data_IF_058653345998
#
_entry.id   IF_058653345998
#
_cell.length_a   1.000
_cell.length_b   1.000
_cell.length_c   1.000
_cell.angle_alpha   90.00
_cell.angle_beta   90.00
_cell.angle_gamma   90.00
#
_symmetry.space_group_name_H-M   'P 1'
#
loop_
_entity.id
_entity.type
_entity.pdbx_description
1 polymer ?
#
# COMPACT_ATOMS: atom_id res chain seq x y z
N UNK A 1 -34.04 -19.69 -20.96
CA UNK A 1 -33.28 -21.05 -20.52
C UNK A 1 -32.15 -20.12 -19.46
N UNK A 2 -32.46 -19.89 -18.59
CA UNK A 2 -31.64 -19.56 -17.62
C UNK A 2 -30.28 -20.24 -16.97
N UNK A 3 -29.15 -19.84 -18.00
CA UNK A 3 -27.68 -20.45 -17.30
C UNK A 3 -27.12 -20.92 -16.53
N UNK A 4 -27.00 -21.95 -15.74
CA UNK A 4 -26.89 -22.82 -14.41
C UNK A 4 -26.07 -21.38 -13.80
N UNK A 5 -25.97 -21.41 -12.55
CA UNK A 5 -25.01 -20.51 -11.59
C UNK A 5 -23.28 -20.86 -12.22
N UNK A 6 -22.79 -19.93 -11.90
CA UNK A 6 -21.19 -20.25 -12.37
C UNK A 6 -20.23 -20.68 -11.20
N UNK A 7 -20.07 -22.04 -11.42
CA UNK A 7 -19.29 -22.81 -10.41
C UNK A 7 -18.09 -22.22 -10.21
N UNK A 8 -17.76 -22.63 -8.42
CA UNK A 8 -16.64 -22.42 -7.73
C UNK A 8 -15.90 -23.21 -8.55
N UNK A 9 -14.26 -22.59 -9.29
CA UNK A 9 -13.59 -23.66 -9.89
C UNK A 9 -12.54 -24.60 -8.53
N UNK A 10 -12.41 -23.89 -8.05
CA UNK A 10 -11.98 -24.98 -6.90
C UNK A 10 -12.86 -26.34 -7.02
N UNK A 11 -14.13 -26.26 -6.05
CA UNK A 11 -15.00 -27.69 -6.00
C UNK A 11 -15.31 -28.14 -7.71
N UNK A 12 -15.05 -27.57 -8.55
CA UNK A 12 -15.53 -28.10 -10.02
C UNK A 12 -14.27 -28.86 -10.33
N UNK A 13 -13.05 -28.24 -10.68
CA UNK A 13 -11.69 -29.02 -10.38
C UNK A 13 -11.73 -30.00 -9.64
N UNK A 14 -11.88 -30.22 -8.89
CA UNK A 14 -11.92 -31.50 -7.60
C UNK A 14 -13.13 -32.31 -8.28
N UNK A 15 -14.62 -32.44 -8.21
CA UNK A 15 -15.57 -32.89 -8.91
C UNK A 15 -15.01 -33.49 -10.23
N UNK A 16 -14.47 -32.63 -11.52
CA UNK A 16 -14.10 -33.14 -12.19
C UNK A 16 -12.96 -34.12 -12.69
N UNK A 17 -11.84 -33.99 -11.26
CA UNK A 17 -10.83 -35.28 -11.02
C UNK A 17 -11.27 -36.87 -10.70
N UNK A 18 -12.72 -36.51 -10.11
CA UNK A 18 -13.42 -37.67 -9.40
C UNK A 18 -14.28 -37.90 -10.46
N UNK A 19 -14.42 -37.56 -11.59
CA UNK A 19 -15.70 -38.33 -12.42
C UNK A 19 -14.73 -39.37 -13.39
N UNK A 20 -13.35 -39.14 -13.13
CA UNK A 20 -12.07 -39.68 -14.62
C UNK A 20 -12.51 -39.29 -16.04
N UNK A 21 -13.32 -38.76 -16.35
CA UNK A 21 -13.90 -38.55 -17.70
C UNK A 21 -12.83 -37.95 -18.46
N UNK A 22 -11.59 -37.01 -17.94
CA UNK A 22 -10.69 -36.47 -18.77
C UNK A 22 -9.31 -37.16 -18.62
N UNK A 23 -8.50 -37.85 -19.39
CA UNK A 23 -7.42 -38.20 -19.75
C UNK A 23 -6.21 -37.31 -19.36
N UNK A 24 -5.52 -38.29 -18.11
CA UNK A 24 -4.71 -37.56 -17.75
C UNK A 24 -4.93 -36.72 -16.36
N UNK A 25 -5.99 -36.66 -16.05
CA UNK A 25 -6.50 -35.87 -14.84
C UNK A 25 -6.79 -37.08 -14.14
N UNK A 26 -6.18 -36.97 -12.90
CA UNK A 26 -6.76 -38.15 -11.76
C UNK A 26 -6.07 -37.38 -10.24
N UNK A 27 -6.89 -38.46 -9.37
CA UNK A 27 -5.90 -38.19 -7.88
C UNK A 27 -4.68 -39.25 -8.32
N UNK A 28 -3.37 -38.48 -7.67
CA UNK A 28 -1.96 -39.34 -7.54
C UNK A 28 -1.93 -39.56 -6.09
N UNK A 29 -2.23 -39.08 -5.06
CA UNK A 29 -2.63 -39.60 -3.31
C UNK A 29 -3.70 -38.83 -3.22
N UNK A 30 -4.17 -38.74 -1.90
CA UNK A 30 -5.27 -38.71 -1.40
C UNK A 30 -5.73 -36.82 -0.93
N UNK A 31 -4.20 -36.30 -0.91
CA UNK A 31 -4.31 -34.53 -1.17
C UNK A 31 -3.54 -34.30 -2.35
N UNK A 32 -3.59 -35.33 -3.46
CA UNK A 32 -2.77 -35.03 -4.61
C UNK A 32 -3.49 -35.10 -6.00
N UNK A 33 -3.50 -34.28 -6.99
CA UNK A 33 -4.11 -34.40 -8.38
C UNK A 33 -3.28 -33.96 -9.28
N UNK A 34 -3.60 -34.93 -10.34
CA UNK A 34 -2.45 -34.56 -11.79
C UNK A 34 -3.10 -33.94 -12.52
N UNK A 35 -2.95 -32.95 -13.45
CA UNK A 35 -3.20 -32.09 -14.64
C UNK A 35 -2.79 -31.99 -15.87
N UNK A 36 -3.17 -32.71 -16.94
CA UNK A 36 -2.51 -32.95 -18.54
C UNK A 36 -2.13 -31.40 -18.94
N UNK A 37 -0.56 -31.05 -19.06
CA UNK A 37 -0.40 -29.68 -19.28
C UNK A 37 0.40 -29.60 -20.90
N UNK A 38 -0.05 -30.57 -22.17
CA UNK A 38 0.95 -30.97 -23.06
C UNK A 38 0.52 -29.50 -23.69
N UNK A 39 1.53 -28.81 -24.56
CA UNK A 39 1.85 -27.42 -25.02
C UNK A 39 0.78 -27.62 -26.61
N UNK A 40 0.44 -26.59 -27.24
CA UNK A 40 -0.64 -26.65 -28.26
C UNK A 40 0.13 -26.68 -29.91
N UNK A 41 1.33 -26.55 -29.40
CA UNK A 41 2.20 -26.32 -30.96
C UNK A 41 3.31 -27.48 -31.18
N UNK A 42 2.85 -28.71 -30.23
CA UNK A 42 3.13 -30.25 -30.29
C UNK A 42 2.40 -30.54 -31.44
N UNK A 43 3.18 -31.31 -32.28
CA UNK A 43 2.07 -31.85 -33.74
C UNK A 43 1.30 -33.15 -33.20
N UNK A 44 2.01 -33.49 -31.74
CA UNK A 44 0.95 -34.63 -31.53
C UNK A 44 -0.37 -34.21 -30.60
N UNK A 45 -0.28 -32.66 -30.76
CA UNK A 45 -2.12 -32.45 -29.44
C UNK A 45 -3.10 -32.20 -29.92
N UNK A 46 -3.60 -33.38 -29.61
CA UNK A 46 -5.17 -33.68 -29.82
C UNK A 46 -6.08 -32.68 -28.76
N UNK A 47 -7.85 -33.15 -29.54
CA UNK A 47 -8.75 -32.64 -28.46
C UNK A 47 -8.78 -33.22 -27.23
N UNK A 48 -8.19 -34.54 -27.24
CA UNK A 48 -8.42 -35.12 -25.64
C UNK A 48 -7.52 -34.29 -24.88
N UNK A 49 -6.38 -33.88 -25.39
CA UNK A 49 -5.12 -33.41 -24.43
C UNK A 49 -5.85 -31.77 -23.80
N UNK A 50 -6.92 -31.10 -24.25
CA UNK A 50 -7.39 -29.97 -24.14
C UNK A 50 -8.95 -29.93 -23.75
N UNK A 51 -9.44 -31.13 -23.66
CA UNK A 51 -10.72 -31.38 -22.78
C UNK A 51 -11.00 -30.95 -21.59
N UNK A 52 -10.09 -30.75 -20.86
CA UNK A 52 -10.34 -30.17 -19.35
C UNK A 52 -10.63 -28.80 -19.53
N UNK A 53 -9.67 -28.53 -20.36
CA UNK A 53 -9.80 -26.72 -20.59
C UNK A 53 -11.02 -26.65 -21.15
N UNK A 54 -10.93 -27.26 -21.82
CA UNK A 54 -12.51 -26.79 -22.76
C UNK A 54 -13.61 -26.88 -22.22
N UNK A 55 -13.77 -28.01 -21.02
CA UNK A 55 -14.66 -28.23 -20.00
C UNK A 55 -15.19 -27.09 -18.90
N UNK A 56 -14.10 -26.23 -18.83
CA UNK A 56 -13.99 -25.21 -17.81
C UNK A 56 -14.26 -23.82 -18.72
N UNK A 57 -13.97 -23.72 -19.71
CA UNK A 57 -14.64 -22.33 -20.48
C UNK A 57 -16.25 -22.60 -20.97
N UNK A 58 -16.38 -23.96 -21.00
CA UNK A 58 -18.36 -24.13 -20.69
C UNK A 58 -18.43 -24.00 -19.54
N UNK A 59 -18.43 -24.36 -18.12
CA UNK A 59 -18.15 -24.38 -16.83
C UNK A 59 -18.55 -22.91 -16.51
N UNK A 60 -17.60 -22.52 -17.19
CA UNK A 60 -17.03 -20.49 -17.05
C UNK A 60 -17.88 -19.63 -17.66
N UNK A 61 -19.07 -19.98 -18.84
CA UNK A 61 -19.33 -19.14 -19.78
C UNK A 61 -18.90 -18.73 -20.44
N UNK A 62 -17.48 -18.34 -20.57
CA UNK A 62 -16.24 -18.03 -21.34
C UNK A 62 -16.29 -18.95 -23.04
N UNK A 63 -16.76 -20.18 -23.13
CA UNK A 63 -17.06 -20.76 -24.52
C UNK A 63 -17.55 -19.61 -25.41
N UNK A 64 -18.62 -19.01 -25.08
CA UNK A 64 -19.27 -17.99 -25.75
C UNK A 64 -18.46 -16.99 -26.63
N UNK A 65 -17.08 -16.13 -25.72
CA UNK A 65 -16.43 -15.47 -26.10
C UNK A 65 -15.08 -16.10 -27.33
N UNK A 66 -15.22 -17.20 -27.23
CA UNK A 66 -13.86 -17.95 -27.71
C UNK A 66 -14.13 -19.68 -27.88
N UNK A 67 -14.87 -20.04 -28.77
CA UNK A 67 -15.99 -21.24 -29.11
C UNK A 67 -14.64 -22.60 -29.55
N UNK A 68 -13.31 -21.89 -30.29
CA UNK A 68 -12.74 -22.67 -30.61
C UNK A 68 -11.35 -22.32 -30.27
N UNK A 69 -11.04 -21.61 -29.30
CA UNK A 69 -9.40 -21.34 -28.92
C UNK A 69 -9.05 -21.92 -28.24
N UNK A 70 -8.25 -23.39 -28.44
CA UNK A 70 -7.58 -23.79 -27.14
C UNK A 70 -6.60 -23.41 -26.50
N UNK A 71 -5.58 -22.12 -27.16
CA UNK A 71 -4.83 -21.08 -26.44
C UNK A 71 -5.48 -20.50 -25.50
N UNK A 72 -6.57 -20.00 -25.66
CA UNK A 72 -7.35 -19.25 -24.89
C UNK A 72 -7.96 -20.01 -23.32
N UNK A 73 -8.40 -20.94 -24.25
CA UNK A 73 -9.23 -21.72 -22.83
C UNK A 73 -7.99 -22.42 -21.97
N UNK A 74 -7.11 -22.88 -22.16
CA UNK A 74 -5.76 -22.93 -21.84
C UNK A 74 -5.17 -22.08 -20.40
N UNK A 75 -5.00 -20.50 -21.36
CA UNK A 75 -4.41 -19.13 -20.51
C UNK A 75 -5.62 -19.05 -19.45
N UNK A 76 -7.26 -19.17 -19.84
CA UNK A 76 -8.17 -19.26 -18.78
C UNK A 76 -8.32 -20.27 -17.56
N UNK A 77 -7.66 -21.10 -18.07
CA UNK A 77 -7.94 -22.19 -16.77
C UNK A 77 -6.41 -22.29 -15.87
N UNK A 78 -5.39 -21.68 -16.96
CA UNK A 78 -4.16 -21.37 -16.52
C UNK A 78 -4.18 -20.44 -15.00
N UNK A 79 -5.33 -19.26 -15.59
CA UNK A 79 -5.14 -17.68 -14.47
C UNK A 79 -5.96 -18.50 -13.57
N UNK A 80 -6.83 -19.34 -13.92
CA UNK A 80 -8.18 -19.26 -12.33
C UNK A 80 -7.25 -20.48 -11.32
N UNK A 81 -6.69 -21.11 -12.11
CA UNK A 81 -5.86 -22.51 -11.30
C UNK A 81 -4.43 -21.46 -10.21
N UNK A 82 -3.68 -20.58 -11.09
CA UNK A 82 -2.74 -20.11 -10.64
C UNK A 82 -3.61 -19.14 -9.05
N UNK A 83 -4.31 -18.26 -9.53
CA UNK A 83 -5.22 -18.03 -8.39
C UNK A 83 -5.55 -18.79 -7.06
N UNK A 84 -6.02 -19.67 -7.74
CA UNK A 84 -6.11 -20.59 -5.81
C UNK A 84 -4.44 -21.50 -5.67
N UNK A 85 -4.03 -20.61 -5.40
CA UNK A 85 -2.71 -21.05 -4.81
C UNK A 85 -2.51 -21.49 -3.05
N UNK A 86 -3.54 -20.58 -2.93
CA UNK A 86 -4.01 -20.92 -1.18
C UNK A 86 -4.89 -22.36 -1.35
N UNK A 87 -5.59 -23.13 -1.96
CA UNK A 87 -6.22 -24.11 -1.63
C UNK A 87 -5.29 -25.42 -2.75
N UNK A 88 -4.60 -25.03 -3.79
CA UNK A 88 -3.98 -25.68 -4.56
C UNK A 88 -2.51 -25.53 -4.85
N UNK A 89 -1.23 -26.08 -4.14
CA UNK A 89 0.10 -25.88 -3.91
C UNK A 89 0.25 -26.49 -5.47
N UNK A 90 1.17 -26.08 -6.45
CA UNK A 90 2.08 -27.20 -7.19
C UNK A 90 3.45 -27.46 -6.77
N UNK A 91 3.27 -29.04 -6.84
CA UNK A 91 4.19 -29.98 -6.00
C UNK A 91 5.57 -29.95 -7.45
N UNK A 92 5.35 -30.62 -8.16
CA UNK A 92 5.55 -31.26 -9.55
C UNK A 92 5.39 -29.99 -10.64
N UNK A 93 6.08 -29.63 -11.35
CA UNK A 93 6.04 -29.40 -13.20
C UNK A 93 6.90 -30.46 -14.05
N UNK A 94 6.05 -31.59 -14.32
CA UNK A 94 6.83 -32.29 -16.00
C UNK A 94 5.81 -31.62 -16.68
N UNK A 95 5.46 -30.55 -17.10
CA UNK A 95 5.35 -29.90 -18.24
C UNK A 95 6.24 -29.89 -19.65
N UNK A 96 7.29 -30.13 -19.51
CA UNK A 96 8.38 -30.30 -20.61
C UNK A 96 8.52 -31.88 -20.68
N UNK A 97 8.37 -32.72 -20.15
CA UNK A 97 7.95 -34.62 -19.97
C UNK A 97 7.77 -34.70 -21.60
N UNK A 98 8.64 -35.52 -22.78
CA UNK A 98 8.46 -35.52 -23.74
C UNK A 98 6.89 -36.62 -23.88
N UNK A 99 6.61 -37.84 -22.92
CA UNK A 99 5.94 -38.65 -23.56
C UNK A 99 4.43 -38.64 -22.57
N UNK A 100 5.02 -37.56 -20.96
CA UNK A 100 3.46 -37.45 -20.12
C UNK A 100 3.95 -36.20 -19.65
N UNK A 101 3.53 -35.13 -20.77
CA UNK A 101 3.56 -33.83 -19.91
C UNK A 101 2.15 -33.85 -18.74
N UNK A 102 2.60 -33.43 -17.57
CA UNK A 102 1.70 -32.92 -16.47
C UNK A 102 2.08 -32.35 -15.58
N UNK A 103 1.02 -31.52 -15.02
CA UNK A 103 1.35 -30.90 -13.32
C UNK A 103 1.06 -31.18 -12.69
N UNK A 104 1.48 -31.88 -10.85
CA UNK A 104 0.66 -32.23 -10.01
C UNK A 104 0.66 -31.11 -8.91
N UNK A 105 -0.80 -31.04 -8.48
CA UNK A 105 -1.27 -30.40 -7.43
C UNK A 105 -1.56 -30.54 -5.93
N UNK A 106 -1.19 -30.04 -4.70
CA UNK A 106 -1.33 -30.46 -3.69
C UNK A 106 -2.15 -29.89 -3.42
N UNK A 107 -3.55 -30.42 -2.18
CA UNK A 107 -4.59 -29.37 -1.92
C UNK A 107 -4.65 -29.59 -0.38
N UNK A 108 -4.03 -28.16 -0.03
CA UNK A 108 -3.97 -27.61 0.97
C UNK A 108 -4.80 -27.49 1.61
N UNK A 109 -5.29 -28.15 2.71
CA UNK A 109 -6.38 -28.50 3.93
C UNK A 109 -6.04 -27.40 4.84
N UNK A 110 -6.59 -26.25 4.98
CA UNK A 110 -7.10 -25.57 6.17
C UNK A 110 -7.99 -26.42 7.07
N UNK A 111 -7.59 -27.19 8.22
CA UNK A 111 -8.61 -27.52 8.89
C UNK A 111 -9.38 -29.05 8.37
N UNK A 112 -8.70 -30.09 8.75
CA UNK A 112 -9.76 -30.92 8.68
C UNK A 112 -8.92 -31.98 9.61
N UNK A 113 -9.01 -32.03 11.51
CA UNK A 113 -8.34 -33.21 12.11
C UNK A 113 -9.28 -34.07 11.56
N UNK A 114 -9.19 -35.15 11.19
CA UNK A 114 -9.90 -36.42 11.39
C UNK A 114 -8.71 -37.68 11.65
N UNK A 115 -8.16 -37.64 12.29
CA UNK A 115 -7.57 -38.74 13.65
C UNK A 115 -9.33 -39.39 13.72
N UNK A 116 -9.32 -40.57 13.50
CA UNK A 116 -9.89 -41.80 14.22
C UNK A 116 -11.16 -42.40 13.72
N UNK A 117 -11.18 -43.35 12.96
CA UNK A 117 -12.44 -44.01 12.67
C UNK A 117 -12.63 -45.45 14.16
N UNK A 118 -14.21 -45.56 14.38
CA UNK A 118 -14.48 -46.87 13.75
C UNK A 118 -15.80 -47.09 13.92
N UNK A 119 -16.31 -47.68 12.83
CA UNK A 119 -17.36 -48.51 12.29
C UNK A 119 -18.53 -48.83 13.61
N UNK A 120 -19.82 -48.78 12.82
CA UNK A 120 -21.30 -49.76 13.48
C UNK A 120 -22.13 -48.53 14.59
N UNK A 121 -23.51 -48.47 14.70
CA UNK A 121 -24.84 -49.43 14.09
C UNK A 121 -25.66 -48.66 14.15
N UNK A 122 -26.75 -48.11 13.33
CA UNK A 122 -28.00 -48.21 13.54
C UNK A 122 -29.26 -47.62 14.71
N UNK A 123 -29.90 -46.83 13.42
CA UNK A 123 -31.42 -46.51 13.77
C UNK A 123 -31.97 -45.19 14.32
N UNK A 124 -32.78 -44.67 13.46
CA UNK A 124 -34.06 -43.88 13.89
C UNK A 124 -34.09 -43.02 15.08
N UNK A 125 -34.43 -41.73 15.37
CA UNK A 125 -36.02 -40.96 14.50
C UNK A 125 -35.88 -39.21 14.80
N UNK A 126 -36.79 -39.21 13.97
CA UNK A 126 -37.55 -37.70 14.12
C UNK A 126 -37.28 -36.33 14.79
N UNK A 127 -37.29 -35.16 13.47
CA UNK A 127 -38.11 -33.71 13.83
C UNK A 127 -37.52 -32.60 13.68
N UNK A 128 -37.77 -31.79 12.42
CA UNK A 128 -38.26 -30.74 12.61
C UNK A 128 -37.11 -29.37 12.50
N UNK A 129 -36.74 -28.88 11.33
CA UNK A 129 -36.68 -27.38 10.42
C UNK A 129 -36.61 -26.18 11.23
N UNK A 130 -35.90 -24.98 10.23
CA UNK A 130 -35.89 -24.70 9.56
C UNK A 130 -33.92 -23.75 9.28
N UNK A 131 -33.25 -23.96 8.65
CA UNK A 131 -32.35 -23.14 8.89
C UNK A 131 -32.07 -22.44 7.21
N UNK A 132 -31.58 -21.13 7.74
CA UNK A 132 -31.76 -20.00 6.63
C UNK A 132 -30.63 -19.97 5.78
N UNK A 133 -30.86 -19.89 4.35
CA UNK A 133 -29.80 -19.78 2.85
C UNK A 133 -29.40 -18.41 2.59
N UNK A 134 -27.99 -18.13 2.89
CA UNK A 134 -27.78 -17.31 1.90
C UNK A 134 -26.72 -17.43 1.00
N UNK A 135 -27.99 -17.24 0.10
CA UNK A 135 -27.53 -16.78 -1.32
C UNK A 135 -26.40 -15.50 -1.71
N UNK A 136 -25.95 -16.11 -3.05
CA UNK A 136 -25.57 -15.33 -3.94
C UNK A 136 -23.97 -14.01 -3.55
N UNK A 137 -23.28 -14.83 -3.93
CA UNK A 137 -21.86 -13.70 -4.58
C UNK A 137 -22.07 -13.55 -5.53
N UNK A 138 -22.09 -12.27 -6.47
CA UNK A 138 -21.92 -11.95 -7.67
C UNK A 138 -20.50 -11.27 -8.16
N UNK A 139 -19.73 -12.46 -8.41
CA UNK A 139 -18.62 -11.77 -9.51
C UNK A 139 -18.78 -10.94 -10.58
N UNK A 140 -17.85 -9.54 -11.08
CA UNK A 140 -17.69 -8.90 -11.58
C UNK A 140 -16.92 -9.78 -13.02
N UNK A 141 -16.89 -9.32 -13.93
CA UNK A 141 -16.66 -9.73 -15.68
C UNK A 141 -15.33 -9.44 -15.70
N UNK A 142 -14.48 -10.76 -16.18
CA UNK A 142 -13.00 -11.03 -16.42
C UNK A 142 -12.72 -10.04 -17.59
N UNK A 143 -12.33 -8.93 -17.67
CA UNK A 143 -11.73 -8.12 -18.79
C UNK A 143 -10.62 -8.30 -19.37
N UNK A 144 -10.31 -8.24 -20.96
CA UNK A 144 -9.39 -8.93 -21.65
C UNK A 144 -7.98 -8.19 -21.57
N UNK A 145 -7.72 -8.23 -20.66
CA UNK A 145 -6.28 -6.86 -20.13
C UNK A 145 -4.95 -7.65 -20.44
N UNK A 146 -5.53 -9.26 -19.53
CA UNK A 146 -4.55 -10.43 -19.55
C UNK A 146 -3.80 -10.51 -20.49
N UNK A 147 -4.22 -10.54 -22.00
CA UNK A 147 -3.82 -11.01 -23.24
C UNK A 147 -2.66 -10.79 -24.05
N UNK A 148 -2.07 -9.44 -23.16
CA UNK A 148 -1.08 -8.42 -23.81
C UNK A 148 0.19 -8.69 -23.40
N UNK A 149 0.16 -9.29 -21.95
CA UNK A 149 1.33 -9.02 -20.91
C UNK A 149 2.67 -10.57 -21.41
N UNK A 150 1.76 -11.70 -22.08
CA UNK A 150 1.88 -12.27 -22.48
C UNK A 150 3.17 -13.11 -23.90
N UNK A 151 2.59 -11.54 -24.69
CA UNK A 151 3.22 -11.57 -26.14
C UNK A 151 4.92 -10.82 -26.33
N UNK A 152 5.34 -10.45 -25.04
CA UNK A 152 6.82 -9.92 -24.76
C UNK A 152 7.72 -11.01 -25.41
N UNK A 153 7.37 -12.82 -25.48
CA UNK A 153 8.36 -13.46 -26.06
C UNK A 153 8.71 -14.40 -27.55
N UNK A 154 8.16 -12.94 -28.10
CA UNK A 154 8.90 -13.11 -30.13
C UNK A 154 9.87 -12.00 -29.96
N UNK A 155 11.58 -11.97 -30.20
CA UNK A 155 12.56 -11.11 -30.52
C UNK A 155 12.26 -11.38 -32.26
N UNK A 156 12.33 -10.11 -32.60
CA UNK A 156 12.52 -9.23 -34.35
C UNK A 156 12.72 -7.99 -34.02
N UNK A 157 13.92 -7.17 -34.64
CA UNK A 157 14.22 -6.08 -34.06
C UNK A 157 13.89 -5.28 -35.75
N UNK A 158 13.66 -3.82 -35.28
CA UNK A 158 14.67 -2.19 -36.43
C UNK A 158 14.11 -1.29 -36.15
N UNK A 159 14.54 -0.31 -35.63
CA UNK A 159 15.22 1.08 -35.00
C UNK A 159 15.62 1.86 -36.52
N UNK A 160 15.61 2.81 -36.62
CA UNK A 160 14.27 3.95 -36.32
C UNK A 160 14.92 5.43 -37.74
N UNK A 161 13.71 6.17 -37.18
CA UNK A 161 13.76 7.68 -37.58
C UNK A 161 12.73 8.56 -37.23
N UNK A 162 13.48 9.54 -36.62
CA UNK A 162 13.50 10.83 -36.19
C UNK A 162 13.16 12.18 -36.72
N UNK A 163 13.50 13.03 -36.09
CA UNK A 163 13.15 14.72 -36.24
C UNK A 163 11.98 15.04 -35.45
N UNK A 164 11.91 16.37 -34.61
CA UNK A 164 12.64 16.78 -33.66
C UNK A 164 11.89 19.07 -34.16
N UNK A 165 11.83 19.27 -33.33
CA UNK A 165 11.71 21.06 -33.02
C UNK A 165 10.56 21.78 -33.67
N UNK A 166 9.52 23.13 -32.91
CA UNK A 166 10.72 24.16 -32.38
C UNK A 166 10.14 24.65 -31.19
N UNK A 167 10.58 25.54 -30.66
CA UNK A 167 10.06 26.72 -29.44
C UNK A 167 9.84 27.54 -30.13
N UNK A 168 9.07 28.67 -29.28
CA UNK A 168 8.85 30.50 -28.86
C UNK A 168 7.68 30.94 -28.12
N UNK A 169 7.88 32.13 -27.42
CA UNK A 169 8.25 32.75 -26.11
C UNK A 169 6.64 33.67 -26.29
N UNK A 170 6.65 34.15 -24.67
CA UNK A 170 5.76 35.10 -24.85
C UNK A 170 5.04 36.52 -25.35
N UNK A 171 3.76 36.70 -24.95
CA UNK A 171 3.17 38.65 -24.94
C UNK A 171 2.51 38.68 -23.68
N UNK A 172 2.49 40.04 -22.85
CA UNK A 172 2.18 40.72 -22.33
C UNK A 172 1.20 41.36 -22.25
N UNK A 173 0.16 41.97 -21.22
CA UNK A 173 -0.44 43.05 -21.65
C UNK A 173 -0.57 44.32 -20.54
N UNK A 174 0.11 45.08 -19.98
CA UNK A 174 -0.14 46.12 -19.08
C UNK A 174 -1.69 46.83 -19.15
N UNK A 175 -1.98 47.46 -18.17
CA UNK A 175 -2.45 48.52 -18.03
C UNK A 175 -2.99 49.48 -16.42
N UNK A 176 -2.07 50.73 -16.89
CA UNK A 176 -2.54 51.62 -15.28
C UNK A 176 -3.30 52.59 -15.17
N UNK A 177 -3.44 53.80 -14.13
CA UNK A 177 -3.50 54.66 -14.20
C UNK A 177 -4.89 54.79 -12.98
N UNK A 178 -4.93 56.20 -12.18
CA UNK A 178 -4.22 56.91 -11.66
C UNK A 178 -5.10 58.05 -10.97
N UNK A 179 -4.64 58.32 -9.18
CA UNK A 179 -4.52 59.21 -8.47
C UNK A 179 -5.85 59.42 -7.28
N UNK A 180 -5.73 60.08 -6.34
CA UNK A 180 -4.59 61.21 -5.75
C UNK A 180 -4.67 61.24 -4.16
N UNK A 181 -3.93 61.84 -3.68
CA UNK A 181 -3.56 62.39 -1.99
C UNK A 181 -4.62 63.69 -1.53
N UNK A 182 -4.52 64.35 -0.71
CA UNK A 182 -3.83 64.29 0.59
C UNK A 182 -3.98 64.40 2.31
N UNK A 183 -3.26 64.35 3.09
CA UNK A 183 -2.81 64.54 4.22
C UNK A 183 -3.24 65.81 5.55
N UNK A 184 -4.21 65.48 6.84
CA UNK A 184 -3.71 66.28 7.37
C UNK A 184 -3.91 65.49 8.85
N UNK A 185 -3.38 66.53 10.05
CA UNK A 185 -2.90 65.85 11.17
C UNK A 185 -3.24 66.08 12.64
N UNK A 186 -3.51 65.87 13.81
CA UNK A 186 -3.64 66.99 14.95
C UNK A 186 -3.60 65.82 16.03
N UNK A 187 -3.32 66.55 17.28
CA UNK A 187 -2.97 66.29 18.55
C UNK A 187 -4.34 65.59 19.62
N UNK A 188 -4.05 64.51 20.38
CA UNK A 188 -4.07 64.47 21.64
C UNK A 188 -4.83 65.07 22.75
N UNK A 189 -5.36 65.00 23.82
CA UNK A 189 -5.17 64.10 24.95
C UNK A 189 -6.02 63.17 25.58
N UNK A 190 -5.84 62.54 26.63
CA UNK A 190 -6.22 61.27 27.47
C UNK A 190 -7.06 61.50 28.52
N UNK A 191 -8.26 60.99 29.01
CA UNK A 191 -9.19 61.12 29.64
C UNK A 191 -9.32 59.54 30.88
N UNK A 192 -8.93 59.50 31.80
CA UNK A 192 -9.32 58.72 32.52
C UNK A 192 -10.57 58.65 33.67
N UNK A 193 -11.73 58.26 33.60
CA UNK A 193 -11.21 57.88 35.33
C UNK A 193 -12.49 56.52 35.85
N UNK A 194 -11.62 56.04 36.99
CA UNK A 194 -12.94 55.07 38.11
C UNK A 194 -13.76 54.18 37.61
N UNK A 195 -12.77 52.82 38.38
CA UNK A 195 -13.84 51.76 38.16
C UNK A 195 -14.88 51.75 39.66
N UNK A 196 -15.94 51.25 39.55
CA UNK A 196 -16.14 50.61 40.61
C UNK A 196 -16.54 49.12 40.03
N UNK A 197 -16.12 48.13 41.32
CA UNK A 197 -15.54 46.56 41.46
C UNK A 197 -17.57 46.31 41.88
N UNK A 198 -17.74 44.93 40.79
CA UNK A 198 -18.36 43.88 41.49
C UNK A 198 -17.79 42.61 40.19
N UNK A 199 -17.82 41.96 41.49
CA UNK A 199 -17.30 40.53 40.88
C UNK A 199 -18.27 39.66 40.19
N UNK A 200 -17.97 39.45 38.93
CA UNK A 200 -18.85 38.27 38.45
C UNK A 200 -18.11 37.13 38.16
N UNK A 201 -18.00 35.88 38.30
CA UNK A 201 -16.69 34.98 38.28
C UNK A 201 -16.81 34.74 36.76
N UNK A 202 -15.58 35.39 36.04
CA UNK A 202 -14.53 35.08 35.01
C UNK A 202 -14.14 34.09 35.30
N UNK A 203 -14.54 32.78 34.80
CA UNK A 203 -13.57 31.41 34.33
C UNK A 203 -12.13 31.71 33.65
N UNK A 204 -11.43 31.37 34.48
CA UNK A 204 -9.87 31.54 33.55
C UNK A 204 -10.32 31.05 32.14
N UNK A 205 -9.86 31.78 31.35
CA UNK A 205 -9.82 31.40 29.85
C UNK A 205 -8.45 29.82 29.44
N UNK A 206 -8.54 29.66 29.38
CA UNK A 206 -7.91 27.80 29.02
C UNK A 206 -6.29 28.25 28.80
N UNK A 207 -5.43 28.77 29.69
CA UNK A 207 -3.92 28.71 29.76
C UNK A 207 -3.64 27.86 28.12
N UNK A 208 -3.39 28.78 27.39
CA UNK A 208 -2.89 27.49 25.97
C UNK A 208 -1.81 26.65 26.84
N UNK A 209 -1.85 25.47 27.02
CA UNK A 209 -0.74 24.55 26.97
C UNK A 209 0.27 24.58 26.04
N UNK A 210 1.59 24.97 26.86
CA UNK A 210 2.80 24.74 25.83
C UNK A 210 2.65 23.60 24.72
N UNK A 211 2.43 23.47 23.27
CA UNK A 211 2.24 22.29 22.54
C UNK A 211 3.16 21.29 23.11
N UNK A 212 2.08 20.62 23.10
CA UNK A 212 2.45 19.01 23.74
C UNK A 212 3.04 18.43 22.76
N UNK A 213 4.25 17.75 23.20
CA UNK A 213 5.56 17.41 22.22
C UNK A 213 4.67 16.00 21.53
N UNK A 214 4.51 15.68 20.44
CA UNK A 214 4.14 14.45 19.85
C UNK A 214 4.86 14.03 20.06
N UNK A 215 4.05 12.56 20.42
CA UNK A 215 5.01 10.98 20.52
C UNK A 215 5.50 10.15 19.08
N UNK A 216 6.22 9.50 19.05
CA UNK A 216 6.59 8.92 18.31
C UNK A 216 5.47 8.27 17.33
N UNK A 217 4.68 7.46 17.95
CA UNK A 217 3.46 7.55 17.14
C UNK A 217 2.43 8.24 16.68
N UNK A 218 2.31 9.16 17.05
CA UNK A 218 1.89 10.36 16.61
C UNK A 218 2.00 10.88 14.93
N UNK A 219 0.76 10.39 14.07
CA UNK A 219 0.94 10.54 12.73
C UNK A 219 -0.25 11.65 11.74
N UNK A 220 0.43 11.85 11.39
CA UNK A 220 -0.75 12.63 10.38
C UNK A 220 -0.98 12.13 8.58
N UNK A 221 -2.51 11.64 8.73
CA UNK A 221 -2.12 10.74 7.62
C UNK A 221 -3.28 11.69 6.57
N UNK A 222 -2.72 11.73 5.41
CA UNK A 222 -3.43 12.43 4.31
C UNK A 222 -4.05 11.64 3.35
N UNK A 223 -4.78 11.28 2.61
CA UNK A 223 -5.78 10.21 1.30
C UNK A 223 -6.29 11.36 0.34
N UNK A 224 -5.68 11.64 -0.64
CA UNK A 224 -5.60 12.69 -1.97
C UNK A 224 -6.23 11.42 -3.62
N UNK A 225 -7.11 11.34 -4.15
CA UNK A 225 -7.56 11.22 -5.54
C UNK A 225 -7.18 12.74 -6.11
N UNK A 226 -6.17 12.32 -7.04
CA UNK A 226 -5.47 13.14 -7.62
C UNK A 226 -5.21 14.31 -6.83
N UNK A 227 -5.97 15.27 -7.07
CA UNK A 227 -5.32 17.04 -6.80
C UNK A 227 -6.30 17.28 -5.38
N UNK A 228 -7.49 16.45 -5.21
CA UNK A 228 -8.37 16.31 -4.17
C UNK A 228 -8.14 15.68 -3.00
N UNK A 229 -8.14 16.55 -2.11
CA UNK A 229 -7.58 15.75 -0.54
C UNK A 229 -9.33 15.44 -0.19
N UNK A 230 -9.25 13.63 -0.09
CA UNK A 230 -10.50 13.16 0.58
C UNK A 230 -10.86 13.20 2.01
N UNK A 231 -9.54 12.91 2.54
CA UNK A 231 -9.57 12.37 3.93
C UNK A 231 -7.93 13.16 4.88
N UNK A 232 -8.10 14.17 5.67
CA UNK A 232 -7.37 14.34 6.72
C UNK A 232 -7.14 13.72 7.84
N UNK A 233 -6.42 13.17 8.33
CA UNK A 233 -6.49 12.93 9.77
C UNK A 233 -5.21 12.86 10.93
N UNK A 234 -5.12 13.11 12.20
CA UNK A 234 -4.38 13.16 13.14
C UNK A 234 -4.46 11.76 14.27
N UNK A 235 -3.56 10.87 14.10
CA UNK A 235 -3.88 9.68 14.93
C UNK A 235 -2.39 9.27 15.94
N UNK A 236 -2.61 8.63 16.89
CA UNK A 236 -1.55 7.90 17.85
C UNK A 236 -1.76 6.81 17.68
N UNK A 237 -0.83 5.94 16.88
CA UNK A 237 -0.70 3.84 16.79
C UNK A 237 0.52 3.81 16.60
N UNK A 238 0.68 2.51 16.84
CA UNK A 238 2.24 1.67 16.97
C UNK A 238 1.64 0.78 15.23
N UNK A 239 0.50 0.51 14.69
CA UNK A 239 -0.01 -0.38 13.93
C UNK A 239 -0.97 0.69 12.94
N UNK A 240 -1.50 0.69 11.86
CA UNK A 240 -1.87 0.91 11.41
C UNK A 240 -2.17 0.72 9.85
N UNK A 241 -3.48 -0.04 9.59
CA UNK A 241 -4.19 -0.95 8.22
C UNK A 241 -5.27 0.04 7.22
N UNK A 242 -4.71 0.75 6.09
CA UNK A 242 -5.10 1.15 5.46
C UNK A 242 -5.74 0.37 4.62
N UNK A 243 -6.92 0.53 4.21
CA UNK A 243 -7.83 -0.64 3.97
C UNK A 243 -9.51 -0.07 2.84
N UNK A 244 -10.19 -0.52 1.91
CA UNK A 244 -11.53 -0.31 1.41
C UNK A 244 -12.69 -0.85 2.01
N UNK A 245 -12.27 -2.47 1.82
CA UNK A 245 -13.30 -3.78 2.20
C UNK A 245 -12.71 -4.46 3.37
N UNK A 246 -13.12 -4.13 5.04
CA UNK A 246 -12.61 -4.48 5.65
C UNK A 246 -12.85 -6.42 5.72
N UNK A 247 -12.45 -6.97 5.22
CA UNK A 247 -11.97 -8.32 5.67
C UNK A 247 -11.23 -8.77 6.63
N UNK A 248 -11.78 -9.16 8.02
CA UNK A 248 -11.33 -9.49 9.42
C UNK A 248 -10.29 -8.46 9.55
N UNK A 249 -10.69 -7.42 10.77
CA UNK A 249 -9.57 -6.77 11.22
C UNK A 249 -8.29 -7.27 12.12
N UNK A 250 -7.14 -6.86 11.77
CA UNK A 250 -6.12 -7.70 12.58
C UNK A 250 -6.39 -7.01 14.15
N UNK A 251 -6.40 -8.01 15.22
CA UNK A 251 -6.66 -7.12 16.15
C UNK A 251 -6.02 -6.18 16.86
N UNK A 252 -5.05 -5.72 16.63
CA UNK A 252 -3.84 -4.97 17.17
C UNK A 252 -3.88 -3.61 16.26
N UNK A 253 -4.59 -3.12 14.94
CA UNK A 253 -4.53 -2.69 13.96
C UNK A 253 -5.45 -1.34 14.46
N UNK A 254 -5.00 0.04 14.26
CA UNK A 254 -5.65 1.24 13.85
C UNK A 254 -6.46 0.59 12.41
N UNK A 255 -7.79 1.14 12.23
CA UNK A 255 -8.35 0.75 10.93
C UNK A 255 -8.57 2.31 9.96
N UNK A 256 -8.16 2.28 9.17
CA UNK A 256 -8.46 3.77 8.19
C UNK A 256 -9.19 3.19 6.51
N UNK A 257 -10.49 3.64 6.91
CA UNK A 257 -11.02 3.20 5.56
C UNK A 257 -10.39 4.58 4.63
N UNK A 258 -10.11 3.90 3.45
CA UNK A 258 -10.31 4.50 2.18
C UNK A 258 -11.50 5.70 1.86
N UNK A 259 -11.97 6.90 1.61
CA UNK A 259 -13.02 7.85 1.81
C UNK A 259 -13.14 7.30 0.36
N UNK A 260 -15.28 7.15 -0.14
CA UNK A 260 -15.54 6.59 -1.21
C UNK A 260 -15.07 7.86 -2.01
N UNK A 261 -15.31 7.75 -3.61
CA UNK A 261 -15.18 8.60 -4.81
C UNK A 261 -16.17 9.54 -4.73
N UNK A 262 -17.50 9.99 -3.66
CA UNK A 262 -18.17 11.19 -3.34
C UNK A 262 -17.80 12.28 -3.37
N UNK A 263 -18.61 13.10 -4.41
CA UNK A 263 -17.85 14.48 -4.37
C UNK A 263 -16.85 14.45 -5.45
N UNK A 264 -16.32 13.80 -6.09
CA UNK A 264 -15.67 13.74 -7.38
C UNK A 264 -16.60 13.93 -8.64
N UNK A 265 -16.35 14.92 -9.42
CA UNK A 265 -17.09 15.45 -10.81
C UNK A 265 -16.27 14.42 -12.10
N UNK A 266 -15.11 14.06 -12.18
CA UNK A 266 -14.85 13.72 -13.39
C UNK A 266 -15.17 11.69 -13.26
N UNK A 267 -16.37 11.67 -14.12
CA UNK A 267 -16.47 10.04 -14.35
C UNK A 267 -15.16 9.14 -14.76
N UNK A 268 -14.49 9.75 -15.57
CA UNK A 268 -13.24 8.77 -15.90
C UNK A 268 -12.63 8.64 -14.73
N UNK A 269 -12.12 9.66 -13.85
CA UNK A 269 -11.54 9.34 -12.96
C UNK A 269 -12.18 8.64 -11.79
N UNK A 270 -13.14 8.81 -11.64
CA UNK A 270 -14.43 8.05 -10.47
C UNK A 270 -13.75 6.61 -10.93
N UNK A 271 -14.03 6.28 -12.26
CA UNK A 271 -14.05 4.68 -12.70
C UNK A 271 -12.65 4.32 -12.20
N UNK A 272 -11.49 4.94 -12.52
CA UNK A 272 -10.53 4.10 -11.96
C UNK A 272 -9.84 4.56 -10.72
N UNK A 273 -10.51 5.00 -10.22
CA UNK A 273 -10.14 5.43 -8.69
C UNK A 273 -11.02 4.04 -8.34
N UNK A 274 -11.61 4.33 -8.33
CA UNK A 274 -12.67 2.71 -8.09
C UNK A 274 -12.67 1.62 -8.07
N UNK A 275 -11.97 1.05 -9.52
CA UNK A 275 -11.41 0.31 -10.03
C UNK A 275 -10.01 -0.33 -8.66
N UNK A 276 -9.11 0.80 -8.32
CA UNK A 276 -8.17 0.52 -7.45
C UNK A 276 -8.87 0.29 -6.02
N UNK A 277 -9.66 0.98 -5.31
CA UNK A 277 -10.30 0.90 -4.54
C UNK A 277 -11.01 -0.21 -3.98
N UNK A 278 -11.59 -1.16 -4.99
CA UNK A 278 -12.15 -2.29 -5.04
C UNK A 278 -11.15 -3.32 -4.90
N UNK A 279 -9.93 -3.30 -5.27
CA UNK A 279 -8.79 -4.27 -5.26
C UNK A 279 -7.87 -4.00 -3.83
N UNK A 280 -8.26 -2.99 -3.27
CA UNK A 280 -7.59 -3.21 -1.89
C UNK A 280 -8.84 -3.77 -0.97
N UNK A 281 -8.54 -5.56 -0.29
CA UNK A 281 -9.51 -5.33 0.47
C UNK A 281 -8.98 -5.02 1.53
N UNK A 282 -7.40 -6.44 1.97
CA UNK A 282 -6.69 -5.82 3.35
C UNK A 282 -6.02 -4.79 3.07
N UNK A 283 -5.78 -4.05 2.04
CA UNK A 283 -4.51 -3.00 2.05
C UNK A 283 -3.46 -3.12 2.08
N UNK A 284 -3.08 -1.94 3.13
CA UNK A 284 -1.75 -1.70 3.64
C UNK A 284 -1.24 -1.64 5.02
N UNK A 285 -0.64 -2.49 5.81
CA UNK A 285 -0.24 -2.36 6.71
C UNK A 285 1.01 -1.21 7.15
N UNK A 286 0.69 -0.69 7.84
CA UNK A 286 2.60 0.19 8.52
C UNK A 286 1.76 0.24 10.06
N UNK A 287 3.59 0.01 9.77
CA UNK A 287 4.13 -0.52 11.44
C UNK A 287 4.93 0.73 11.93
N UNK A 288 4.75 1.07 12.98
CA UNK A 288 5.73 2.48 13.90
C UNK A 288 6.34 1.78 14.57
N UNK A 289 7.85 1.25 15.06
CA UNK A 289 8.92 1.23 15.34
C UNK A 289 9.95 2.02 16.29
N UNK A 290 10.67 2.03 17.36
CA UNK A 290 11.09 3.36 17.82
C UNK A 290 12.42 3.34 17.19
N UNK A 291 12.66 2.52 15.85
CA UNK A 291 13.63 2.64 14.67
C UNK A 291 13.30 3.18 13.53
N UNK A 292 12.06 3.20 13.11
CA UNK A 292 11.57 3.72 12.04
C UNK A 292 10.20 3.12 12.09
N UNK A 293 9.63 3.82 10.37
CA UNK A 293 8.59 3.46 10.22
C UNK A 293 8.64 2.04 8.80
N UNK A 294 7.89 1.28 9.30
CA UNK A 294 7.73 0.09 8.13
C UNK A 294 6.51 -0.19 7.40
N UNK A 295 6.10 -0.47 6.12
CA UNK A 295 4.97 -1.00 5.95
C UNK A 295 5.31 -2.34 4.63
N UNK A 296 3.85 -2.85 4.82
CA UNK A 296 3.78 -4.09 3.88
C UNK A 296 2.61 -3.85 3.52
N UNK A 297 2.62 -4.96 2.07
CA UNK A 297 1.22 -4.60 1.23
C UNK A 297 0.78 -6.07 1.63
N UNK A 298 -0.79 -6.14 2.23
CA UNK A 298 -1.86 -7.58 2.12
C UNK A 298 -1.66 -7.65 0.46
N UNK A 299 -2.31 -7.22 -0.19
CA UNK A 299 -3.18 -7.53 -1.24
C UNK A 299 -2.20 -7.54 -2.59
N UNK A 300 -3.13 -7.37 -3.45
CA UNK A 300 -2.54 -7.65 -5.35
C UNK A 300 -2.55 -6.16 -5.45
N UNK A 301 -3.34 -5.37 -5.27
CA UNK A 301 -3.43 -3.34 -5.54
C UNK A 301 -1.56 -3.17 -5.51
N UNK A 302 -0.98 -3.00 -6.39
CA UNK A 302 0.63 -2.68 -6.35
C UNK A 302 0.66 -1.10 -5.49
N UNK A 303 1.18 -1.28 -4.38
CA UNK A 303 1.59 -0.09 -3.90
C UNK A 303 3.57 0.92 -4.19
N UNK A 304 3.46 1.46 -4.23
CA UNK A 304 4.83 2.33 -4.36
C UNK A 304 5.19 3.48 -3.10
N UNK A 305 6.18 3.37 -2.73
CA UNK A 305 6.47 4.31 -1.48
C UNK A 305 8.02 4.76 -1.74
N UNK A 306 7.60 6.50 -1.21
CA UNK A 306 9.17 7.25 -1.52
C UNK A 306 8.85 8.00 -0.86
N UNK A 307 10.41 8.39 0.34
CA UNK A 307 10.23 9.85 1.19
C UNK A 307 10.90 10.87 0.45
N UNK A 308 11.67 10.48 -1.05
CA UNK A 308 12.00 11.14 -1.52
C UNK A 308 10.86 12.50 -2.53
N UNK A 309 12.04 13.30 -2.76
CA UNK A 309 10.91 14.74 -3.94
C UNK A 309 10.50 13.86 -5.24
N UNK A 310 8.43 13.90 -4.96
CA UNK A 310 8.11 13.69 -5.90
C UNK A 310 8.40 13.48 -7.52
N UNK A 311 8.60 14.71 -7.90
CA UNK A 311 9.25 15.38 -9.24
C UNK A 311 10.15 14.56 -9.65
N UNK A 312 11.37 14.18 -8.94
CA UNK A 312 12.46 13.14 -9.54
C UNK A 312 12.03 12.03 -10.12
N UNK A 313 12.37 11.60 -11.34
CA UNK A 313 12.24 10.06 -11.30
C UNK A 313 13.17 9.19 -11.08
N UNK A 314 12.87 8.18 -10.32
CA UNK A 314 13.88 7.62 -9.72
C UNK A 314 13.88 5.95 -10.82
N UNK A 315 15.10 5.36 -11.31
CA UNK A 315 15.22 4.59 -11.79
C UNK A 315 14.53 3.47 -12.26
N UNK A 316 14.85 3.07 -10.33
CA UNK A 316 14.27 1.97 -10.21
C UNK A 316 13.14 2.30 -8.61
N UNK A 317 11.93 2.29 -9.11
CA UNK A 317 10.66 2.95 -8.10
C UNK A 317 10.39 1.59 -7.44
N UNK A 318 10.60 2.12 -5.89
CA UNK A 318 10.21 0.78 -4.93
C UNK A 318 8.94 0.17 -4.94
N UNK A 319 8.48 -0.35 -5.29
CA UNK A 319 7.45 -1.43 -5.13
C UNK A 319 7.32 -2.00 -3.70
N UNK A 320 6.06 -2.05 -3.25
CA UNK A 320 6.12 -2.69 -1.56
C UNK A 320 6.13 -4.09 -1.84
N UNK A 321 6.25 -4.88 -1.92
CA UNK A 321 6.58 -6.72 -1.97
C UNK A 321 5.18 -7.02 -1.10
N UNK A 322 4.40 -7.98 -1.54
CA UNK A 322 3.25 -8.51 -0.91
C UNK A 322 3.88 -9.25 0.73
N UNK A 323 3.06 -9.31 1.69
CA UNK A 323 3.47 -9.59 2.67
C UNK A 323 4.70 -9.47 3.78
N UNK A 324 5.64 -8.74 3.26
CA UNK A 324 6.59 -8.24 3.70
C UNK A 324 6.95 -6.81 4.17
N UNK A 325 7.20 -6.79 4.62
CA UNK A 325 7.67 -5.50 6.01
C UNK A 325 8.85 -4.86 5.12
N UNK A 326 8.79 -3.35 4.72
CA UNK A 326 10.21 -2.88 4.47
C UNK A 326 9.83 -1.73 5.24
N UNK A 327 10.88 -0.92 5.50
CA UNK A 327 11.57 0.18 6.07
C UNK A 327 11.33 1.18 4.80
N UNK A 328 10.44 1.87 5.52
CA UNK A 328 10.46 3.68 4.55
C UNK A 328 10.72 4.37 5.21
N UNK A 329 10.90 5.11 6.65
CA UNK A 329 11.36 6.22 7.11
C UNK A 329 12.54 5.48 8.12
N UNK A 330 13.73 5.69 8.20
CA UNK A 330 14.88 5.30 9.28
C UNK A 330 14.81 6.61 9.94
N UNK A 331 14.90 6.66 11.53
CA UNK A 331 14.93 8.07 12.59
C UNK A 331 15.97 7.58 12.56
N UNK A 332 17.02 6.97 12.37
CA UNK A 332 19.07 7.59 12.19
C UNK A 332 19.53 8.03 11.70
N UNK A 333 18.54 7.78 10.04
CA UNK A 333 19.25 8.40 9.25
C UNK A 333 18.39 9.56 8.74
N UNK A 334 17.31 10.21 9.64
CA UNK A 334 16.48 11.03 9.81
C UNK A 334 17.41 12.39 10.55
N UNK A 335 17.85 11.44 11.98
CA UNK A 335 17.84 12.53 12.80
C UNK A 335 19.73 13.12 12.52
N UNK A 336 20.91 11.94 11.69
CA UNK A 336 21.84 12.19 10.86
C UNK A 336 21.24 13.49 9.99
N UNK A 337 20.51 13.18 9.12
CA UNK A 337 20.25 14.40 8.07
C UNK A 337 19.52 15.74 8.81
N UNK A 338 18.61 15.62 9.79
CA UNK A 338 18.57 16.82 10.95
C UNK A 338 20.27 17.59 11.28
N UNK A 339 20.84 16.82 11.69
CA UNK A 339 21.84 16.99 12.48
C UNK A 339 22.79 17.84 11.53
N UNK A 340 23.12 17.63 10.35
CA UNK A 340 23.97 18.13 9.12
C UNK A 340 22.57 19.54 8.75
N UNK A 341 22.20 19.84 8.71
CA UNK A 341 21.02 20.73 8.39
C UNK A 341 20.81 21.81 9.26
N UNK A 342 21.15 21.03 10.61
CA UNK A 342 21.33 22.50 12.12
C UNK A 342 22.21 22.85 11.76
N UNK A 343 23.29 22.51 11.37
CA UNK A 343 24.78 22.80 10.96
C UNK A 343 25.50 23.08 10.01
N UNK A 344 24.14 23.29 8.86
CA UNK A 344 24.31 23.91 7.67
C UNK A 344 25.18 23.33 6.72
N UNK A 345 25.26 22.16 7.39
CA UNK A 345 25.99 21.11 6.28
C UNK A 345 25.38 20.07 5.04
N UNK A 346 24.29 20.03 5.66
CA UNK A 346 23.50 19.45 4.61
C UNK A 346 22.13 19.57 3.95
N UNK A 347 21.33 19.19 3.07
CA UNK A 347 19.77 19.39 3.22
C UNK A 347 19.14 19.24 3.76
N UNK A 348 17.82 20.10 3.98
CA UNK A 348 16.68 19.71 4.52
C UNK A 348 16.31 18.00 4.79
N UNK A 349 15.73 17.19 6.04
CA UNK A 349 15.54 15.75 5.64
C UNK A 349 14.05 15.76 5.04
N UNK A 350 14.12 15.12 4.15
CA UNK A 350 12.96 14.21 4.03
C UNK A 350 12.08 13.37 4.87
N UNK A 351 10.96 13.77 5.69
CA UNK A 351 10.10 12.55 6.02
C UNK A 351 8.64 12.62 5.61
N UNK A 352 8.10 13.11 5.22
CA UNK A 352 6.85 12.84 4.13
C UNK A 352 7.32 11.47 3.47
N UNK A 353 6.68 10.46 4.24
CA UNK A 353 5.92 9.05 3.49
C UNK A 353 5.28 9.16 2.19
N UNK A 354 5.15 9.18 1.24
CA UNK A 354 4.20 9.35 0.32
C UNK A 354 3.92 7.63 -0.35
N UNK A 355 2.71 7.58 -0.62
CA UNK A 355 2.25 6.25 -1.13
C UNK A 355 1.91 6.37 -2.51
N UNK A 356 1.48 5.81 -3.63
CA UNK A 356 0.88 5.63 -4.44
C UNK A 356 -0.08 4.14 -5.13
N UNK A 357 -0.85 4.25 -5.06
CA UNK A 357 -1.82 3.14 -4.78
C UNK A 357 -2.19 2.70 -6.65
N UNK A 358 -1.72 1.67 -6.90
CA UNK A 358 -2.37 1.26 -8.98
C UNK A 358 -1.31 2.03 -9.06
N UNK A 359 -0.41 2.79 -8.98
CA UNK A 359 0.39 3.78 -9.98
C UNK A 359 1.63 3.35 -9.74
N UNK A 360 3.12 3.14 -10.47
CA UNK A 360 3.99 3.33 -9.83
C UNK A 360 4.30 5.07 -9.87
N UNK A 361 5.41 5.18 -8.76
CA UNK A 361 5.76 5.98 -8.36
C UNK A 361 7.24 6.19 -7.39
N UNK A 362 8.06 6.88 -7.79
CA UNK A 362 8.57 7.85 -8.58
C UNK A 362 8.43 7.74 -10.00
N UNK A 363 7.92 8.02 -10.81
CA UNK A 363 7.85 8.02 -12.34
C UNK A 363 8.37 9.73 -12.89
N UNK A 364 8.65 10.86 -12.03
CA UNK A 364 8.81 11.93 -13.21
C UNK A 364 7.74 12.81 -13.03
N UNK A 365 6.36 12.29 -12.98
CA UNK A 365 4.72 12.72 -12.60
C UNK A 365 4.87 13.35 -11.49
N UNK A 366 3.98 14.65 -11.51
CA UNK A 366 3.60 15.30 -9.75
C UNK A 366 2.47 14.49 -8.84
N UNK A 367 2.74 14.49 -7.89
CA UNK A 367 1.85 13.26 -7.23
C UNK A 367 0.16 13.86 -7.51
N UNK A 368 -0.08 15.25 -7.94
CA UNK A 368 -1.53 15.56 -8.17
C UNK A 368 -2.11 15.28 -9.19
N UNK A 369 -0.96 14.38 -10.28
CA UNK A 369 -1.94 13.45 -11.57
C UNK A 369 -1.70 12.22 -11.15
N UNK A 370 -1.46 11.77 -9.77
CA UNK A 370 -1.61 10.12 -9.40
C UNK A 370 -3.31 10.16 -9.07
N UNK A 371 -3.80 8.97 -9.54
CA UNK A 371 -5.23 8.61 -9.00
C UNK A 371 -5.62 8.89 -7.37
N UNK A 372 -4.91 8.07 -7.02
CA UNK A 372 -4.45 7.50 -5.24
C UNK A 372 -3.06 7.92 -4.21
N UNK A 373 -2.96 8.86 -3.76
CA UNK A 373 -2.05 8.89 -3.01
C UNK A 373 -2.25 9.15 -1.63
N UNK A 374 -1.65 8.76 -0.94
CA UNK A 374 -1.67 8.26 0.85
C UNK A 374 -0.58 9.35 1.14
N UNK A 375 -0.51 10.38 1.87
CA UNK A 375 0.93 10.49 2.52
C UNK A 375 0.67 10.23 3.91
N UNK A 376 1.98 10.13 4.75
CA UNK A 376 1.88 9.73 5.90
C UNK A 376 3.06 10.93 6.35
N UNK A 377 2.98 11.58 7.74
CA UNK A 377 4.27 12.67 8.11
C UNK A 377 3.51 12.47 9.81
N UNK A 378 5.52 11.77 10.09
CA UNK A 378 5.08 11.57 11.45
C UNK A 378 5.71 13.18 12.25
N UNK A 379 4.67 13.28 12.81
CA UNK A 379 4.64 14.56 13.87
C UNK A 379 6.06 15.10 14.24
N UNK A 380 6.50 13.86 15.02
CA UNK A 380 7.75 14.22 15.50
C UNK A 380 8.71 14.24 14.46
N UNK A 381 8.44 13.94 13.73
CA UNK A 381 10.14 13.78 12.69
C UNK A 381 9.54 15.91 12.01
N UNK A 382 8.79 16.03 12.28
CA UNK A 382 8.08 17.73 11.69
C UNK A 382 8.48 18.13 12.79
N UNK A 383 8.36 17.94 14.12
CA UNK A 383 8.25 18.86 15.20
C UNK A 383 9.52 19.07 15.21
N UNK A 384 11.06 18.35 15.51
CA UNK A 384 12.09 18.29 15.36
C UNK A 384 12.69 19.56 14.29
N UNK A 385 12.18 19.19 13.02
CA UNK A 385 12.62 20.01 11.97
C UNK A 385 12.31 21.56 12.16
N UNK A 386 11.07 21.56 12.24
CA UNK A 386 10.58 22.75 12.81
C UNK A 386 11.46 23.76 13.77
N UNK A 387 11.63 22.75 14.64
CA UNK A 387 12.66 23.48 15.80
C UNK A 387 13.99 24.01 15.33
N UNK A 388 14.58 23.08 14.70
CA UNK A 388 16.09 23.07 13.92
C UNK A 388 15.55 24.42 12.88
N UNK A 389 14.46 24.48 12.15
CA UNK A 389 14.44 26.01 11.08
C UNK A 389 14.47 27.02 12.54
N UNK A 390 13.77 26.93 13.12
CA UNK A 390 13.68 27.97 14.44
C UNK A 390 15.01 28.35 14.94
N UNK A 391 15.92 27.59 15.39
CA UNK A 391 17.41 27.83 15.63
C UNK A 391 17.95 28.28 14.74
N UNK A 392 18.00 28.61 13.53
CA UNK A 392 18.48 28.93 12.67
C UNK A 392 18.88 28.17 11.62
N UNK A 393 18.79 27.70 11.52
CA UNK A 393 18.90 26.06 9.98
C UNK A 393 18.66 26.90 9.21
N UNK A 394 18.00 27.33 8.59
CA UNK A 394 17.02 28.20 7.62
C UNK A 394 17.50 29.82 7.82
N UNK A 395 18.54 30.26 6.83
CA UNK A 395 18.73 32.13 7.13
C UNK A 395 17.75 32.63 6.15
N UNK A 396 16.55 32.13 5.71
CA UNK A 396 15.29 33.36 5.48
C UNK A 396 14.01 33.47 5.71
N UNK A 397 13.87 32.94 7.28
CA UNK A 397 12.61 33.54 7.79
C UNK A 397 12.67 34.04 9.42
N UNK A 398 13.75 34.51 9.59
CA UNK A 398 14.16 35.00 10.90
C UNK A 398 13.52 36.58 10.95
N UNK A 399 11.88 36.85 11.03
CA UNK A 399 11.17 37.35 12.03
C UNK A 399 10.86 37.15 13.13
N UNK A 400 11.04 36.05 13.72
CA UNK A 400 10.47 35.38 15.34
C UNK A 400 11.82 35.11 15.55
N UNK A 401 12.74 35.04 15.73
CA UNK A 401 13.89 34.63 16.37
C UNK A 401 13.47 34.93 17.68
N UNK A 402 13.03 33.99 18.89
CA UNK A 402 13.34 33.99 20.25
C UNK A 402 14.72 33.44 21.13
N UNK A 403 15.04 34.02 20.81
CA UNK A 403 16.60 33.73 21.84
C UNK A 403 16.69 32.78 23.07
N UNK A 404 15.46 32.50 23.44
CA UNK A 404 15.58 31.28 24.88
C UNK A 404 15.65 30.28 24.73
N UNK A 405 16.31 29.51 23.30
CA UNK A 405 16.30 27.93 23.30
C UNK A 405 18.11 27.80 23.13
N UNK A 406 18.18 27.05 24.19
CA UNK A 406 19.69 26.97 24.33
C UNK A 406 20.13 25.89 23.12
N UNK A 407 20.98 25.69 22.36
CA UNK A 407 21.42 24.26 21.27
C UNK A 407 21.82 23.25 21.90
N UNK A 408 21.73 22.62 23.27
CA UNK A 408 21.36 21.35 23.78
C UNK A 408 19.91 21.10 24.06
N UNK A 409 18.88 21.71 23.92
CA UNK A 409 17.49 21.44 24.11
C UNK A 409 16.86 20.58 23.31
N UNK A 410 17.37 21.20 21.58
CA UNK A 410 16.86 20.22 20.77
C UNK A 410 17.70 18.73 20.78
N UNK A 411 18.89 18.64 20.97
CA UNK A 411 19.93 17.43 20.91
C UNK A 411 19.37 16.37 21.93
N UNK A 412 19.08 17.34 23.52
CA UNK A 412 18.61 16.59 24.48
C UNK A 412 16.97 15.66 23.87
N UNK A 413 16.62 16.68 23.08
CA UNK A 413 15.19 15.75 22.92
C UNK A 413 15.42 14.99 21.87
N UNK A 414 16.51 15.12 20.95
CA UNK A 414 16.38 14.28 20.33
C UNK A 414 16.97 12.51 20.36
N UNK A 415 17.55 12.72 21.57
CA UNK A 415 18.24 11.41 22.78
C UNK A 415 17.23 11.03 23.26
N UNK A 416 16.75 11.88 23.92
CA UNK A 416 14.89 11.31 24.69
C UNK A 416 14.39 11.18 24.14
N UNK A 417 13.81 11.00 22.81
CA UNK A 417 13.03 10.54 22.04
C UNK A 417 13.46 9.16 21.08
N UNK A 418 14.61 9.19 20.76
CA UNK A 418 15.27 8.36 19.63
C UNK A 418 16.13 7.08 20.28
N UNK A 419 16.60 8.18 21.50
CA UNK A 419 18.00 7.03 21.91
C UNK A 419 17.47 6.71 23.55
N UNK A 420 17.21 5.72 23.79
CA UNK A 420 17.12 4.83 25.08
C UNK A 420 18.26 4.77 26.22
N UNK A 421 18.60 5.16 27.12
CA UNK A 421 19.93 4.57 28.04
C UNK A 421 20.03 3.56 27.68
N UNK A 422 21.40 2.95 27.06
CA UNK A 422 21.04 1.49 26.99
C UNK A 422 22.42 1.01 25.95
N UNK A 423 23.70 2.39 25.85
CA UNK A 423 24.54 1.56 25.62
C UNK A 423 25.64 2.07 26.76
N UNK A 424 26.26 0.77 27.30
CA UNK A 424 27.06 0.60 28.24
C UNK A 424 28.79 1.09 27.26
N UNK A 425 28.78 2.00 27.52
CA UNK A 425 30.76 2.22 27.17
C UNK A 425 31.18 1.06 27.38
N UNK A 426 32.11 0.12 26.35
CA UNK A 426 33.07 -0.91 27.05
C UNK A 426 33.89 -0.30 27.57
N UNK A 427 34.07 -1.30 28.87
CA UNK A 427 34.93 -0.74 30.08
C UNK A 427 36.64 -0.40 29.21
N UNK A 428 36.67 0.76 29.43
CA UNK A 428 38.33 1.26 29.56
C UNK A 428 39.22 0.12 29.62
N UNK A 429 40.44 -0.29 28.35
CA UNK A 429 41.31 -0.62 29.57
C UNK A 429 42.05 -0.29 30.93
N UNK A 430 41.98 -0.85 31.76
CA UNK A 430 42.91 -0.87 33.02
C UNK A 430 44.17 -0.39 32.25
N UNK A 431 44.79 0.66 32.13
CA UNK A 431 46.25 0.64 32.57
C UNK A 431 46.84 0.62 33.63
N UNK A 432 47.07 -0.78 34.23
CA UNK A 432 47.90 -1.06 35.46
C UNK A 432 49.16 -0.68 35.71
N UNK A 433 49.53 -0.06 36.44
CA UNK A 433 51.28 0.75 36.56
C UNK A 433 51.99 0.04 36.57
N UNK A 434 53.04 0.01 35.49
CA UNK A 434 54.29 -0.16 35.10
C UNK A 434 55.31 -0.50 36.52
N UNK A 435 55.19 -1.37 37.12
CA UNK A 435 56.40 -1.46 38.19
C UNK A 435 57.54 -2.06 37.51
N UNK A 436 58.51 -1.09 37.49
CA UNK A 436 59.61 -1.05 37.12
C UNK A 436 60.44 -0.40 38.56
N UNK A 437 61.69 -1.92 38.43
CA UNK A 437 63.12 -1.57 39.63
C UNK A 437 62.97 -1.48 40.63
N UNK A 438 63.19 -2.35 41.83
CA UNK A 438 64.26 -2.94 42.24
C UNK A 438 64.65 -3.91 43.27
#
# INVERSE_FOLDING_TARGET
MQSPPKPQFASWLMEQVETGQYPGLFYVEQNKFRVPWKHNSRKDCNDEDSKIFRAWAVASGKIAEFPNDKARWKTNFRCVLNNLSTRFKMVKDNSKNPDDPHKIYEIINTNCSYEGLPTQSSQEDSDTTPIYNPSIEFFPLVNEDNLLNDLMALDLGTQPTEEQLWAETCVKHDSAVLGSYPAAAENIPQFLPDQPIYNEAVHPAPVLSPPQQPTLYDLEISIHYRKKEMLKTTLQTKCLQLHYHSETPEFNAHHLCFPSTEGLLDHKQIEFTDRILNSIQRGLLLVVQENGIYAGRQDKCHVFASTSDPSVAHPNPQKLPKNTMVELLSFDKFVNELKQFKENNGSSPEYTINMCFGEKFPDGKPLEKKLIVVKVVPLICRYLHDMAQTEGASSLHSTNVSLQISHNSLFDLINSVFCLPGAEEPPQPNTGPSFAQM
#
